data_IF_756279476126
#
_entry.id   IF_756279476126
#
_cell.length_a   1.000
_cell.length_b   1.000
_cell.length_c   1.000
_cell.angle_alpha   90.00
_cell.angle_beta   90.00
_cell.angle_gamma   90.00
#
_symmetry.space_group_name_H-M   'P 1'
#
loop_
_entity.id
_entity.type
_entity.pdbx_description
1 polymer ?
#
# COMPACT_ATOMS: atom_id res chain seq x y z
N UNK A 1 -23.54 -16.87 22.20
CA UNK A 1 -22.15 -15.97 21.10
C UNK A 1 -22.31 -16.97 20.24
N UNK A 2 -22.43 -16.29 18.84
CA UNK A 2 -22.01 -17.62 17.55
C UNK A 2 -21.33 -16.63 16.36
N UNK A 3 -20.89 -17.28 15.59
CA UNK A 3 -20.01 -16.68 14.68
C UNK A 3 -20.48 -14.99 14.09
N UNK A 4 -22.08 -15.17 13.42
CA UNK A 4 -23.26 -14.60 13.16
C UNK A 4 -22.84 -13.12 13.90
N UNK A 5 -23.32 -13.13 15.11
CA UNK A 5 -22.95 -11.84 16.23
C UNK A 5 -21.94 -11.10 15.96
N UNK A 6 -20.79 -11.91 15.94
CA UNK A 6 -19.53 -11.21 15.56
C UNK A 6 -19.44 -10.45 13.96
N UNK A 7 -19.99 -11.12 13.11
CA UNK A 7 -20.11 -10.76 12.14
C UNK A 7 -21.03 -9.27 11.85
N UNK A 8 -22.13 -9.23 12.63
CA UNK A 8 -23.01 -8.26 12.99
C UNK A 8 -21.95 -6.77 13.64
N UNK A 9 -21.12 -7.43 14.91
CA UNK A 9 -20.64 -6.36 15.37
C UNK A 9 -19.69 -5.51 14.40
N UNK A 10 -19.25 -6.51 13.80
CA UNK A 10 -17.75 -5.98 12.51
C UNK A 10 -18.64 -5.00 11.74
N UNK A 11 -19.48 -5.16 11.12
CA UNK A 11 -20.40 -4.77 10.05
C UNK A 11 -20.75 -3.38 10.28
N UNK A 12 -21.68 -3.36 11.98
CA UNK A 12 -21.97 -2.32 12.43
C UNK A 12 -20.76 -1.02 12.72
N UNK A 13 -19.75 -1.70 13.39
CA UNK A 13 -18.32 -0.98 13.83
C UNK A 13 -17.91 -0.71 12.36
N UNK A 14 -18.08 -0.79 11.17
CA UNK A 14 -17.84 -0.07 9.93
C UNK A 14 -18.59 0.52 9.08
N UNK A 15 -19.87 0.46 9.08
CA UNK A 15 -20.81 1.28 8.62
C UNK A 15 -21.17 2.12 9.54
N UNK A 16 -21.37 1.97 10.76
CA UNK A 16 -21.45 3.27 11.73
C UNK A 16 -22.99 3.45 11.53
N UNK A 17 -24.15 2.13 10.53
CA UNK A 17 -25.59 2.98 10.91
C UNK A 17 -26.03 1.52 10.73
N UNK A 18 -26.91 1.31 11.68
CA UNK A 18 -28.11 -0.18 11.78
C UNK A 18 -28.13 -0.57 10.39
N UNK A 19 -28.72 -0.13 9.97
CA UNK A 19 -29.72 -0.43 8.46
C UNK A 19 -28.81 -0.80 7.34
N UNK A 20 -27.80 0.03 7.37
CA UNK A 20 -26.45 -0.06 6.14
C UNK A 20 -25.38 -1.18 6.91
N UNK A 21 -25.37 -1.52 7.77
CA UNK A 21 -24.71 -2.84 8.52
C UNK A 21 -25.77 -4.01 8.45
N UNK A 22 -26.75 -3.56 8.60
CA UNK A 22 -28.27 -5.34 8.65
C UNK A 22 -28.19 -5.58 7.21
N UNK A 23 -28.01 -4.37 5.66
CA UNK A 23 -28.02 -4.73 4.42
C UNK A 23 -26.89 -5.48 3.72
N UNK A 24 -25.90 -4.78 4.44
CA UNK A 24 -24.37 -5.92 4.22
C UNK A 24 -24.53 -7.21 5.12
N UNK A 25 -25.05 -7.57 5.70
CA UNK A 25 -25.33 -8.87 6.54
C UNK A 25 -26.17 -10.01 6.10
N UNK A 26 -27.43 -8.88 4.82
CA UNK A 26 -28.27 -10.04 4.43
C UNK A 26 -29.45 -9.73 5.21
N UNK A 27 -29.66 -9.05 6.40
CA UNK A 27 -30.85 -9.30 7.41
C UNK A 27 -31.24 -8.28 7.43
N UNK A 28 -32.41 -8.29 8.47
CA UNK A 28 -33.37 -7.16 8.49
C UNK A 28 -32.59 -6.03 9.59
N UNK A 29 -32.82 -5.02 10.03
CA UNK A 29 -32.41 -3.79 10.74
C UNK A 29 -32.91 -4.43 12.00
N UNK A 30 -34.00 -4.64 12.05
CA UNK A 30 -34.57 -5.37 13.65
C UNK A 30 -33.97 -6.53 14.19
N UNK A 31 -33.55 -7.62 13.26
CA UNK A 31 -32.62 -8.51 13.12
C UNK A 31 -31.23 -8.10 14.01
N UNK A 32 -30.54 -7.92 12.98
CA UNK A 32 -29.16 -7.01 13.40
C UNK A 32 -29.33 -6.27 14.65
N UNK A 33 -30.59 -5.56 15.40
CA UNK A 33 -30.13 -4.82 16.79
C UNK A 33 -30.91 -5.45 17.84
N UNK A 34 -31.68 -6.70 17.74
CA UNK A 34 -31.69 -7.94 18.43
C UNK A 34 -30.40 -8.78 18.47
N UNK A 35 -29.63 -8.77 17.55
CA UNK A 35 -28.51 -10.19 18.09
C UNK A 35 -27.50 -8.84 18.67
N UNK A 36 -27.42 -7.59 17.90
CA UNK A 36 -26.49 -6.91 19.20
C UNK A 36 -26.53 -6.61 20.50
N UNK A 37 -27.70 -6.47 20.99
CA UNK A 37 -28.05 -6.28 22.12
C UNK A 37 -28.00 -8.17 23.03
N UNK A 38 -28.87 -8.82 21.72
CA UNK A 38 -28.74 -9.89 22.90
C UNK A 38 -27.04 -10.06 23.49
N UNK A 39 -25.85 -9.79 22.43
CA UNK A 39 -24.63 -10.28 22.54
C UNK A 39 -23.67 -9.32 23.94
N UNK A 40 -24.69 -7.58 23.89
CA UNK A 40 -24.51 -7.12 25.03
C UNK A 40 -24.47 -7.57 26.32
N UNK A 41 -26.02 -8.16 26.48
CA UNK A 41 -26.45 -9.34 27.61
C UNK A 41 -25.88 -10.25 27.76
N UNK A 42 -25.33 -11.59 26.67
CA UNK A 42 -24.19 -12.27 26.83
C UNK A 42 -23.45 -11.77 27.58
N UNK A 43 -22.29 -10.84 26.77
CA UNK A 43 -21.10 -10.10 27.62
C UNK A 43 -20.93 -9.68 28.87
N UNK A 44 -22.44 -9.35 29.41
CA UNK A 44 -22.29 -8.13 30.46
C UNK A 44 -21.80 -6.95 30.20
N UNK A 45 -21.62 -6.44 28.88
CA UNK A 45 -21.01 -5.08 28.57
C UNK A 45 -21.85 -4.27 27.40
N UNK A 46 -21.87 -3.10 27.69
CA UNK A 46 -22.48 -1.94 26.78
C UNK A 46 -21.72 -1.85 25.69
N UNK A 47 -21.88 -1.93 24.45
CA UNK A 47 -20.93 -2.39 23.18
C UNK A 47 -20.95 -0.86 22.41
N UNK A 48 -22.35 -0.22 22.75
CA UNK A 48 -22.84 1.16 21.97
C UNK A 48 -23.16 1.86 23.21
N UNK A 49 -23.30 3.50 22.42
CA UNK A 49 -23.81 4.70 23.66
C UNK A 49 -25.02 4.50 23.28
N UNK A 50 -26.06 4.81 24.23
CA UNK A 50 -27.35 4.86 24.06
C UNK A 50 -28.07 6.34 23.64
N UNK A 51 -27.80 6.54 22.07
CA UNK A 51 -28.42 8.08 21.80
C UNK A 51 -28.90 7.56 20.62
N UNK A 52 -29.66 7.68 20.61
CA UNK A 52 -31.23 7.95 19.27
C UNK A 52 -30.79 8.51 17.79
N UNK A 53 -29.27 9.14 17.71
CA UNK A 53 -28.87 10.24 16.11
C UNK A 53 -27.99 9.42 15.70
N UNK A 54 -26.81 8.76 16.62
CA UNK A 54 -25.07 7.93 15.87
C UNK A 54 -25.26 6.72 16.07
N UNK A 55 -24.44 5.69 15.93
CA UNK A 55 -24.24 4.87 16.30
C UNK A 55 -22.79 4.90 16.90
N UNK A 56 -22.74 5.15 18.04
CA UNK A 56 -21.48 5.63 18.51
C UNK A 56 -21.12 4.36 19.71
N UNK A 57 -19.68 3.58 19.82
CA UNK A 57 -19.09 2.57 20.33
C UNK A 57 -18.47 3.38 21.59
N UNK A 58 -18.85 2.49 22.57
CA UNK A 58 -18.14 2.64 23.98
C UNK A 58 -16.58 2.13 23.80
N UNK A 59 -15.77 2.19 24.66
CA UNK A 59 -14.47 2.00 24.45
C UNK A 59 -13.98 0.57 24.92
N UNK A 60 -14.99 -0.36 25.58
CA UNK A 60 -15.14 -1.61 25.54
C UNK A 60 -15.63 -2.02 24.05
N UNK A 61 -16.80 -1.46 23.67
CA UNK A 61 -17.31 -2.06 22.29
C UNK A 61 -16.07 -1.91 21.22
N UNK A 62 -15.29 -1.21 21.36
CA UNK A 62 -14.16 -1.30 20.04
C UNK A 62 -13.22 -2.00 20.22
N UNK A 63 -12.87 -2.25 21.95
CA UNK A 63 -11.98 -3.46 21.92
C UNK A 63 -12.23 -5.07 21.52
N UNK A 64 -13.64 -5.04 21.73
CA UNK A 64 -14.77 -6.24 21.22
C UNK A 64 -14.90 -6.18 19.40
N UNK A 65 -14.86 -5.18 18.95
CA UNK A 65 -14.93 -5.17 17.34
C UNK A 65 -13.65 -5.74 17.77
N UNK A 66 -12.33 -5.42 17.11
CA UNK A 66 -11.31 -5.69 17.35
C UNK A 66 -10.55 -7.13 17.29
N UNK A 67 -11.32 -7.56 19.03
CA UNK A 67 -11.15 -9.00 19.12
C UNK A 67 -12.15 -9.59 18.14
N UNK A 68 -13.45 -9.58 17.67
CA UNK A 68 -13.92 -10.16 16.70
C UNK A 68 -13.37 -10.40 15.47
N UNK A 69 -12.72 -9.57 15.02
CA UNK A 69 -12.13 -9.45 13.90
C UNK A 69 -11.22 -10.42 13.83
N UNK A 70 -10.38 -10.70 15.11
CA UNK A 70 -9.40 -11.87 15.26
C UNK A 70 -9.63 -12.72 15.00
N UNK A 71 -11.06 -13.33 15.32
CA UNK A 71 -11.82 -14.34 15.83
C UNK A 71 -12.51 -14.58 13.82
N UNK A 72 -12.84 -13.48 13.72
CA UNK A 72 -13.40 -14.04 11.81
C UNK A 72 -12.37 -14.07 11.13
N UNK A 73 -11.03 -13.56 11.30
CA UNK A 73 -9.86 -14.30 10.51
C UNK A 73 -9.26 -15.48 10.86
N UNK A 74 -9.40 -15.92 11.86
CA UNK A 74 -9.52 -17.57 12.59
C UNK A 74 -10.44 -17.93 11.84
N UNK A 75 -11.48 -18.16 11.52
CA UNK A 75 -12.36 -18.41 10.61
C UNK A 75 -12.20 -18.88 9.57
N UNK A 76 -12.31 -17.69 8.94
CA UNK A 76 -11.74 -17.44 7.56
C UNK A 76 -10.52 -18.62 7.12
N UNK A 77 -9.33 -18.48 8.54
CA UNK A 77 -8.38 -19.20 7.99
C UNK A 77 -8.56 -20.63 7.96
N UNK A 78 -9.99 -21.16 8.79
CA UNK A 78 -9.95 -22.57 8.95
C UNK A 78 -10.76 -22.98 7.78
N UNK A 79 -11.72 -22.14 6.91
CA UNK A 79 -11.91 -22.75 5.40
C UNK A 79 -11.18 -22.72 4.45
N UNK A 80 -9.96 -21.37 4.46
CA UNK A 80 -9.07 -21.62 3.46
C UNK A 80 -7.86 -22.64 3.73
N UNK A 81 -7.92 -23.04 4.77
CA UNK A 81 -7.36 -24.91 5.29
C UNK A 81 -7.61 -25.33 3.94
N UNK A 82 -9.04 -25.75 4.98
CA UNK A 82 -9.95 -27.12 4.13
C UNK A 82 -9.76 -26.72 2.67
N UNK A 83 -9.84 -25.30 1.99
CA UNK A 83 -9.36 -25.45 0.94
C UNK A 83 -8.35 -25.43 -0.11
N UNK A 84 -7.24 -25.85 1.04
CA UNK A 84 -6.44 -26.19 0.59
C UNK A 84 -6.09 -27.31 -0.45
N UNK A 85 -6.82 -28.43 -0.17
CA UNK A 85 -6.58 -29.82 -0.64
C UNK A 85 -6.78 -29.07 -1.99
N UNK A 86 -6.71 -28.25 -3.27
CA UNK A 86 -6.45 -27.89 -4.22
C UNK A 86 -5.53 -27.06 -4.62
N UNK A 87 -5.59 -26.55 -5.99
CA UNK A 87 -4.34 -26.13 -6.78
C UNK A 87 -3.85 -24.88 -6.06
N UNK A 88 -2.84 -24.79 -5.31
CA UNK A 88 -2.14 -23.52 -4.14
C UNK A 88 -2.74 -22.04 -4.70
N UNK A 89 -2.19 -21.68 -6.34
CA UNK A 89 -2.91 -20.25 -6.89
C UNK A 89 -4.22 -20.04 -7.89
N UNK A 90 -5.23 -20.02 -6.75
CA UNK A 90 -6.46 -19.96 -7.33
C UNK A 90 -7.59 -19.17 -6.12
N UNK A 91 -8.74 -18.91 -6.67
CA UNK A 91 -9.55 -18.33 -5.70
C UNK A 91 -9.05 -16.73 -5.43
N UNK A 92 -9.66 -16.31 -4.22
CA UNK A 92 -10.11 -14.64 -4.16
C UNK A 92 -8.02 -14.40 -3.66
N UNK A 93 -7.80 -13.22 -3.80
CA UNK A 93 -6.85 -12.67 -3.11
C UNK A 93 -6.50 -11.03 -3.40
N UNK A 94 -7.08 -10.39 -1.86
CA UNK A 94 -6.62 -9.29 -2.13
C UNK A 94 -5.52 -8.14 -1.46
N UNK A 95 -5.07 -8.31 -2.68
CA UNK A 95 -3.25 -7.60 -2.87
C UNK A 95 -3.75 -5.90 -2.44
N UNK A 96 -3.29 -5.40 -1.21
CA UNK A 96 -2.57 -3.71 -1.10
C UNK A 96 -1.78 -3.36 -1.90
N UNK A 97 -1.76 -2.10 -2.52
CA UNK A 97 -0.45 -1.76 -2.79
C UNK A 97 -0.19 0.22 -2.92
N UNK A 98 1.01 0.26 -2.33
CA UNK A 98 0.66 1.83 -2.06
C UNK A 98 1.16 2.98 -3.57
N UNK A 99 0.49 4.05 -3.75
CA UNK A 99 0.39 4.53 -4.44
C UNK A 99 1.06 5.16 -5.72
N UNK A 100 2.23 4.83 -5.31
CA UNK A 100 4.22 5.51 -5.68
C UNK A 100 4.69 3.93 -5.83
N UNK A 101 3.63 2.84 -6.06
CA UNK A 101 4.33 1.58 -6.58
C UNK A 101 3.05 0.92 -7.92
N UNK A 102 1.73 0.92 -7.12
CA UNK A 102 0.44 0.58 -7.73
C UNK A 102 0.92 0.86 -9.36
N UNK A 103 0.46 2.01 -9.54
CA UNK A 103 0.15 2.10 -11.13
C UNK A 103 1.28 1.83 -11.63
N UNK A 104 2.50 2.07 -11.59
CA UNK A 104 3.65 1.74 -12.61
C UNK A 104 4.41 0.16 -12.39
N UNK A 105 3.81 -0.62 -11.29
CA UNK A 105 4.06 -2.04 -11.38
C UNK A 105 3.33 -2.67 -11.84
N UNK A 106 2.03 -2.50 -11.85
CA UNK A 106 0.75 -3.39 -12.03
C UNK A 106 0.78 -3.80 -13.49
N UNK A 107 0.90 -2.85 -14.67
CA UNK A 107 1.56 -3.04 -15.80
C UNK A 107 2.31 -4.15 -16.53
N UNK A 108 3.13 -3.90 -15.57
CA UNK A 108 4.32 -5.06 -15.95
C UNK A 108 3.88 -6.54 -15.42
N UNK A 109 3.60 -6.67 -13.69
CA UNK A 109 3.06 -8.24 -13.99
C UNK A 109 1.77 -8.78 -14.02
N UNK A 110 0.66 -8.03 -13.74
CA UNK A 110 -0.70 -8.58 -14.67
C UNK A 110 -0.65 -9.43 -15.63
N UNK A 111 -0.36 -8.77 -16.76
CA UNK A 111 -0.31 -9.83 -17.88
C UNK A 111 0.37 -10.89 -17.31
N UNK A 112 1.29 -11.01 -16.77
CA UNK A 112 2.15 -12.49 -16.60
C UNK A 112 1.81 -13.30 -15.40
N UNK A 113 1.29 -12.65 -14.62
CA UNK A 113 0.72 -13.40 -13.35
C UNK A 113 -1.15 -14.17 -14.11
N UNK A 114 -1.74 -13.50 -14.76
CA UNK A 114 -2.99 -13.89 -15.28
C UNK A 114 -2.49 -15.22 -16.33
N UNK A 115 -1.29 -15.17 -16.90
CA UNK A 115 -0.74 -16.38 -17.80
C UNK A 115 -0.36 -17.78 -16.94
N UNK A 116 0.63 -17.25 -15.69
CA UNK A 116 1.18 -18.25 -14.98
C UNK A 116 0.14 -18.51 -13.89
N UNK A 117 -1.18 -17.95 -13.18
CA UNK A 117 -2.00 -18.42 -12.46
C UNK A 117 -3.63 -17.79 -12.72
N UNK A 118 -4.15 -18.32 -13.90
CA UNK A 118 -5.51 -17.92 -14.47
C UNK A 118 -6.38 -18.49 -13.83
N UNK A 119 -6.08 -19.11 -12.26
CA UNK A 119 -7.39 -18.75 -11.28
C UNK A 119 -6.96 -18.37 -10.80
N UNK A 120 -6.37 -17.40 -10.32
CA UNK A 120 -6.13 -16.56 -9.02
C UNK A 120 -7.50 -15.04 -9.83
N UNK A 121 -8.12 -14.79 -8.63
CA UNK A 121 -8.49 -13.48 -8.45
C UNK A 121 -8.21 -13.01 -7.80
N UNK A 122 -7.83 -11.39 -8.66
CA UNK A 122 -7.25 -10.70 -7.87
C UNK A 122 -8.20 -9.39 -7.61
N UNK A 123 -8.09 -9.07 -6.22
CA UNK A 123 -8.35 -7.76 -5.91
C UNK A 123 -7.73 -6.39 -5.17
N UNK A 124 -7.34 -5.51 -5.97
CA UNK A 124 -6.43 -4.61 -5.96
C UNK A 124 -6.67 -3.76 -5.23
N UNK A 125 -6.01 -3.11 -4.43
CA UNK A 125 -6.67 -1.70 -3.24
C UNK A 125 -5.31 -1.31 -3.17
N UNK A 126 -5.68 0.25 -3.71
CA UNK A 126 -4.25 1.35 -3.47
C UNK A 126 -4.83 2.35 -2.07
N UNK A 127 -4.19 2.32 -1.30
CA UNK A 127 -3.47 3.41 -0.06
C UNK A 127 -2.58 3.14 0.12
N UNK A 128 -2.16 4.84 1.20
CA UNK A 128 -1.22 4.93 1.90
C UNK A 128 -0.90 3.74 2.77
N UNK A 129 0.04 3.97 3.38
CA UNK A 129 1.28 2.72 3.87
C UNK A 129 0.64 2.27 5.09
N UNK A 130 0.20 3.66 5.85
CA UNK A 130 -0.42 3.43 7.15
C UNK A 130 -1.78 2.39 7.26
N UNK A 131 -2.59 3.00 6.45
CA UNK A 131 -4.12 2.16 6.23
C UNK A 131 -3.78 0.63 4.88
N UNK A 132 -2.77 0.41 4.34
CA UNK A 132 -2.78 -0.63 4.27
C UNK A 132 -2.15 -1.53 5.29
N UNK A 133 -1.07 -1.12 5.92
CA UNK A 133 -0.93 -2.08 7.14
C UNK A 133 -1.97 -1.97 8.26
N UNK A 134 -3.07 -1.22 8.66
CA UNK A 134 -3.95 -1.38 9.41
C UNK A 134 -5.17 -2.44 8.43
N UNK A 135 -5.49 -2.61 7.24
CA UNK A 135 -5.86 -3.16 6.45
C UNK A 135 -5.54 -4.75 6.37
N UNK A 136 -4.06 -5.06 6.27
CA UNK A 136 -3.03 -6.10 6.54
C UNK A 136 -3.82 -6.92 7.79
N UNK A 137 -3.31 -5.70 8.81
CA UNK A 137 -3.42 -6.61 9.99
C UNK A 137 -5.37 -6.98 10.40
N UNK A 138 -6.10 -5.86 9.92
CA UNK A 138 -7.73 -5.97 10.24
C UNK A 138 -7.89 -7.57 9.70
N UNK A 139 -7.03 -7.81 8.82
CA UNK A 139 -7.24 -9.41 7.68
C UNK A 139 -8.42 -9.02 6.26
N UNK A 140 -8.62 -7.39 6.03
CA UNK A 140 -9.13 -7.17 4.98
C UNK A 140 -8.90 -7.67 3.49
N UNK A 141 -6.93 -7.58 3.65
CA UNK A 141 -5.80 -7.46 2.61
C UNK A 141 -5.52 -8.88 3.31
N UNK A 142 -4.84 -9.90 2.45
CA UNK A 142 -4.24 -11.09 2.37
C UNK A 142 -2.37 -10.53 2.41
N UNK A 143 -2.23 -9.87 0.96
CA UNK A 143 -0.86 -9.26 1.71
C UNK A 143 -0.58 -7.98 0.65
N UNK A 144 0.39 -7.08 1.12
CA UNK A 144 0.82 -6.13 1.06
C UNK A 144 1.64 -5.74 -0.14
N UNK A 145 1.94 -4.82 -0.99
CA UNK A 145 3.59 -4.57 -1.91
C UNK A 145 3.36 -3.33 -1.67
N UNK A 146 4.51 -3.02 -0.99
CA UNK A 146 5.05 -1.60 -0.77
C UNK A 146 6.29 -1.31 -0.50
N UNK A 147 6.81 -0.10 0.00
CA UNK A 147 8.42 0.09 -0.08
C UNK A 147 8.60 -0.16 1.28
N UNK A 148 9.77 -1.44 2.21
CA UNK A 148 9.83 -1.49 3.12
C UNK A 148 9.89 -0.28 4.42
N UNK A 149 9.46 -0.32 4.84
CA UNK A 149 9.95 0.89 6.26
C UNK A 149 9.67 -0.25 7.70
N UNK A 150 9.73 1.04 8.48
CA UNK A 150 10.36 0.62 9.58
C UNK A 150 8.91 -0.28 10.44
N UNK A 151 7.95 0.14 9.80
CA UNK A 151 6.35 0.40 10.38
C UNK A 151 5.97 -1.67 10.19
N UNK A 152 6.77 -1.74 8.75
CA UNK A 152 6.11 -3.17 8.37
C UNK A 152 7.11 -4.17 8.81
N UNK A 153 8.10 -4.03 9.74
CA UNK A 153 8.90 -5.02 10.53
C UNK A 153 7.69 -5.96 11.61
N UNK A 154 6.72 -5.39 12.21
CA UNK A 154 5.40 -6.56 12.59
C UNK A 154 5.70 -7.38 12.15
N UNK A 155 5.09 -7.88 10.68
CA UNK A 155 4.95 -8.20 9.40
C UNK A 155 5.74 -9.24 8.97
N UNK A 156 5.47 -9.96 8.04
CA UNK A 156 6.64 -10.92 7.13
C UNK A 156 6.81 -9.94 6.06
N UNK A 157 8.10 -9.91 5.77
CA UNK A 157 8.66 -8.59 4.43
C UNK A 157 9.20 -9.95 4.08
N UNK A 158 8.85 -9.97 2.65
CA UNK A 158 9.73 -10.64 1.22
C UNK A 158 10.37 -9.57 0.36
N UNK A 159 11.38 -8.69 0.67
CA UNK A 159 11.94 -8.32 -0.53
C UNK A 159 11.93 -8.88 -2.21
N UNK A 160 11.32 -7.48 -3.07
CA UNK A 160 10.78 -8.01 -4.19
C UNK A 160 11.58 -7.87 -5.36
N UNK A 161 12.46 -6.02 -5.00
CA UNK A 161 13.59 -6.30 -5.82
C UNK A 161 13.99 -4.43 -5.11
N UNK A 162 15.20 -4.07 -5.73
CA UNK A 162 15.03 -3.08 -5.46
C UNK A 162 15.33 -1.80 -6.40
N UNK A 163 14.83 -0.73 -6.00
CA UNK A 163 14.14 0.39 -6.87
C UNK A 163 15.10 2.15 -6.77
N UNK A 164 15.79 1.75 -7.79
CA UNK A 164 16.43 2.94 -7.67
C UNK A 164 15.56 4.22 -7.79
N UNK A 165 16.03 5.55 -7.57
CA UNK A 165 15.36 6.99 -7.61
C UNK A 165 16.01 7.89 -8.32
N UNK A 166 15.33 8.46 -9.61
CA UNK A 166 16.09 9.36 -10.75
C UNK A 166 15.49 10.92 -10.25
N UNK A 167 16.74 11.74 -9.99
CA UNK A 167 16.22 13.16 -9.98
C UNK A 167 15.68 13.70 -11.69
N UNK A 168 14.01 14.26 -11.30
CA UNK A 168 13.29 14.92 -12.63
C UNK A 168 13.48 16.67 -12.01
N UNK A 169 14.00 16.83 -13.52
CA UNK A 169 13.76 18.31 -13.52
C UNK A 169 13.56 19.00 -14.45
N UNK A 170 13.24 20.04 -14.78
CA UNK A 170 13.12 20.27 -16.17
C UNK A 170 13.62 20.52 -16.96
N UNK A 171 13.26 21.37 -18.32
CA UNK A 171 14.14 21.22 -19.37
C UNK A 171 14.67 21.71 -19.45
N UNK A 172 14.80 23.33 -19.15
CA UNK A 172 16.13 24.38 -18.93
C UNK A 172 16.56 24.50 -18.00
N UNK A 173 16.77 23.51 -16.75
CA UNK A 173 17.30 23.16 -15.89
C UNK A 173 19.26 23.23 -16.39
N UNK A 174 19.59 24.29 -14.94
CA UNK A 174 21.55 24.04 -15.35
C UNK A 174 21.78 22.18 -15.65
N UNK A 175 21.33 21.50 -15.42
CA UNK A 175 21.83 20.21 -15.07
C UNK A 175 21.36 19.11 -16.46
N UNK A 176 20.21 19.86 -17.11
CA UNK A 176 19.49 18.98 -18.13
C UNK A 176 20.39 18.54 -19.18
N UNK A 177 21.76 18.75 -19.50
CA UNK A 177 22.41 18.59 -20.37
C UNK A 177 23.46 17.64 -19.71
N UNK A 178 23.26 16.87 -18.38
CA UNK A 178 24.52 16.41 -17.18
C UNK A 178 23.79 14.59 -17.68
N UNK A 179 24.81 13.91 -17.63
CA UNK A 179 24.81 12.04 -17.59
C UNK A 179 23.87 11.78 -16.49
N UNK A 180 24.66 12.00 -15.41
CA UNK A 180 24.47 11.86 -14.36
C UNK A 180 24.45 13.50 -12.77
N UNK A 181 23.87 13.14 -11.44
CA UNK A 181 23.94 14.22 -10.37
C UNK A 181 24.91 13.49 -9.61
N UNK A 182 26.06 14.11 -9.16
CA UNK A 182 26.18 13.96 -8.14
C UNK A 182 24.98 14.38 -6.93
N UNK A 183 24.75 13.23 -5.63
CA UNK A 183 23.78 13.46 -4.60
C UNK A 183 24.47 14.97 -3.67
N UNK A 184 25.79 14.99 -3.73
CA UNK A 184 26.12 16.31 -2.90
C UNK A 184 25.87 17.73 -3.69
N UNK A 185 25.48 17.45 -4.73
CA UNK A 185 25.40 19.11 -6.38
C UNK A 185 23.84 18.84 -5.52
N UNK A 186 22.92 18.73 -4.55
CA UNK A 186 21.83 18.77 -4.32
C UNK A 186 21.89 20.22 -3.02
N UNK A 187 23.06 19.90 -2.77
CA UNK A 187 22.59 20.65 -1.45
C UNK A 187 22.37 22.56 -1.85
N UNK A 188 21.28 22.72 -1.09
CA UNK A 188 20.68 24.45 -1.26
C UNK A 188 19.60 24.15 -1.77
N UNK A 189 19.40 23.10 -3.28
CA UNK A 189 18.41 22.90 -3.64
C UNK A 189 16.92 23.26 -2.72
N UNK A 190 15.97 23.44 -3.76
CA UNK A 190 14.42 22.62 -3.11
C UNK A 190 13.81 21.54 -3.51
N UNK A 191 13.27 20.68 -3.26
CA UNK A 191 12.48 19.58 -3.73
C UNK A 191 11.74 19.76 -3.64
N UNK A 192 10.53 19.64 -4.17
CA UNK A 192 8.95 19.03 -3.87
C UNK A 192 8.89 17.72 -4.03
N UNK A 193 7.96 17.81 -3.43
CA UNK A 193 7.55 15.96 -2.25
C UNK A 193 6.18 15.92 -2.39
N UNK A 194 5.83 14.65 -1.74
CA UNK A 194 4.41 14.03 -2.03
C UNK A 194 4.29 14.83 -0.23
N UNK A 195 2.68 14.84 -0.29
CA UNK A 195 2.37 15.24 1.45
C UNK A 195 2.35 13.76 2.07
N UNK A 196 2.27 14.28 3.66
CA UNK A 196 2.89 12.69 4.27
C UNK A 196 1.60 11.87 4.44
N UNK A 197 2.50 10.79 4.94
CA UNK A 197 1.76 9.93 4.96
C UNK A 197 2.19 8.88 3.93
N UNK A 198 2.79 9.53 2.60
CA UNK A 198 3.90 8.66 1.50
C UNK A 198 5.19 7.87 1.96
N UNK A 199 5.26 6.88 2.36
CA UNK A 199 6.37 6.41 2.52
C UNK A 199 7.95 6.98 1.50
N UNK A 200 7.69 7.18 0.77
CA UNK A 200 8.61 7.87 -0.51
C UNK A 200 8.81 8.88 0.14
N UNK A 201 7.79 9.79 0.69
CA UNK A 201 8.74 11.46 0.89
C UNK A 201 9.67 11.56 1.78
N UNK A 202 9.65 10.45 3.28
CA UNK A 202 10.39 10.40 4.19
C UNK A 202 11.69 9.49 3.58
N UNK A 203 11.49 8.70 2.49
CA UNK A 203 12.75 7.70 2.15
C UNK A 203 13.70 9.31 0.91
N UNK A 204 12.99 9.77 0.77
CA UNK A 204 13.61 11.16 -0.32
C UNK A 204 14.29 12.02 0.30
N UNK A 205 13.17 12.59 1.39
CA UNK A 205 13.88 12.92 2.43
C UNK A 205 15.21 13.07 3.35
N UNK A 206 15.21 11.44 3.74
CA UNK A 206 16.63 10.93 3.77
C UNK A 206 17.91 11.33 3.07
N UNK A 207 17.34 10.92 2.20
CA UNK A 207 18.44 11.09 0.93
C UNK A 207 19.23 12.69 1.03
N UNK A 208 17.66 13.32 0.33
CA UNK A 208 18.16 14.59 0.20
C UNK A 208 18.93 15.60 1.45
N UNK A 209 18.30 15.59 2.33
CA UNK A 209 18.85 16.28 3.94
C UNK A 209 20.12 15.10 4.07
N UNK A 210 20.41 14.21 3.85
CA UNK A 210 21.92 13.53 3.90
C UNK A 210 22.75 14.30 2.91
N UNK A 211 22.00 14.39 2.19
CA UNK A 211 22.87 15.57 0.63
C UNK A 211 23.11 17.03 1.00
N UNK A 212 22.54 18.12 1.89
CA UNK A 212 21.64 18.84 2.67
C UNK A 212 20.76 19.84 1.49
N UNK A 213 20.03 19.39 0.79
CA UNK A 213 18.88 19.75 0.15
C UNK A 213 17.83 19.60 1.24
N UNK A 214 16.86 20.51 0.46
CA UNK A 214 15.71 21.44 1.76
C UNK A 214 14.29 21.02 0.68
N UNK A 215 13.37 21.04 1.91
CA UNK A 215 12.24 20.59 1.19
C UNK A 215 11.56 21.72 0.65
N UNK A 216 10.91 22.03 -0.58
CA UNK A 216 10.04 23.36 -0.93
C UNK A 216 8.23 22.87 0.05
N UNK A 217 8.52 23.60 1.19
CA UNK A 217 7.30 23.87 2.22
C UNK A 217 5.98 24.26 1.24
N UNK A 218 6.11 25.06 0.38
CA UNK A 218 4.76 26.04 -0.48
C UNK A 218 4.54 24.78 -1.15
N UNK A 219 4.33 23.70 -1.62
CA UNK A 219 4.26 22.62 -2.27
C UNK A 219 4.21 21.64 -2.35
N UNK A 220 3.07 20.70 -1.48
CA UNK A 220 3.15 19.06 -1.32
C UNK A 220 2.00 18.57 -2.36
N UNK A 221 2.57 17.50 -3.09
CA UNK A 221 1.78 16.81 -3.82
C UNK A 221 1.27 15.95 -3.20
N UNK A 222 -0.13 15.21 -4.35
CA UNK A 222 -0.66 13.99 -3.65
C UNK A 222 -0.49 12.28 -4.46
N UNK A 223 0.11 12.98 -5.53
CA UNK A 223 0.81 11.78 -6.77
C UNK A 223 2.05 12.02 -7.47
N UNK A 224 2.43 11.32 -8.03
CA UNK A 224 3.66 11.23 -8.42
C UNK A 224 3.20 12.11 -9.73
N UNK A 225 2.28 11.91 -10.41
CA UNK A 225 2.17 12.63 -11.08
C UNK A 225 1.96 14.16 -11.31
N UNK A 226 1.55 14.79 -10.10
CA UNK A 226 1.25 15.72 -10.00
C UNK A 226 2.59 16.75 -9.97
N UNK A 227 3.80 16.43 -9.41
CA UNK A 227 4.84 16.43 -9.01
C UNK A 227 5.70 16.70 -10.41
N UNK A 228 5.47 15.27 -11.18
CA UNK A 228 6.03 15.58 -13.01
C UNK A 228 5.67 16.87 -13.49
N UNK A 229 4.14 16.74 -13.13
CA UNK A 229 3.80 18.06 -14.06
C UNK A 229 4.41 19.40 -13.51
N UNK A 230 4.51 19.46 -12.39
CA UNK A 230 4.86 20.46 -11.10
C UNK A 230 6.34 21.25 -11.50
N UNK A 231 7.51 19.94 -12.09
CA UNK A 231 8.78 20.08 -12.24
C UNK A 231 8.44 20.38 -13.77
N UNK A 232 7.49 19.62 -14.96
CA UNK A 232 7.49 20.53 -15.97
C UNK A 232 7.11 21.86 -16.29
N UNK A 233 6.33 22.45 -15.04
CA UNK A 233 5.99 23.99 -14.92
C UNK A 233 7.03 24.69 -14.60
N UNK A 234 8.52 23.70 -14.58
CA UNK A 234 9.48 24.83 -13.40
C UNK A 234 9.38 25.39 -12.29
N UNK A 235 8.46 24.26 -11.67
CA UNK A 235 8.08 24.55 -10.25
C UNK A 235 9.11 24.24 -9.36
N UNK A 236 10.37 23.28 -10.15
CA UNK A 236 11.41 23.12 -8.64
C UNK A 236 12.18 21.61 -9.27
N UNK A 237 12.63 20.60 -8.80
CA UNK A 237 12.90 19.29 -8.87
C UNK A 237 12.65 18.71 -7.37
N UNK A 238 12.45 16.98 -8.33
CA UNK A 238 12.26 16.48 -7.01
C UNK A 238 12.82 14.87 -7.28
N UNK A 239 12.62 13.74 -6.79
CA UNK A 239 13.20 12.19 -6.57
C UNK A 239 12.36 11.60 -7.15
N UNK A 240 12.33 10.80 -8.25
CA UNK A 240 11.07 10.08 -8.91
C UNK A 240 11.48 8.42 -8.60
N UNK A 241 11.01 7.17 -8.53
CA UNK A 241 11.09 6.17 -8.69
C UNK A 241 11.00 5.48 -10.11
N UNK A 242 12.16 4.85 -10.45
CA UNK A 242 12.57 4.17 -11.57
C UNK A 242 11.31 3.81 -12.04
N UNK A 243 10.54 2.80 -11.82
CA UNK A 243 9.25 2.63 -12.33
C UNK A 243 8.06 3.57 -13.01
N UNK A 244 8.15 5.09 -12.29
CA UNK A 244 7.01 6.22 -12.21
C UNK A 244 8.14 6.71 -13.63
N UNK A 245 9.50 6.70 -13.76
CA UNK A 245 10.03 7.12 -15.01
C UNK A 245 9.55 6.61 -16.52
N UNK A 246 9.30 7.30 -17.27
CA UNK A 246 9.58 6.85 -18.78
C UNK A 246 11.05 6.72 -19.25
N UNK A 247 10.77 5.58 -20.38
CA UNK A 247 11.98 4.99 -20.87
C UNK A 247 12.78 5.81 -21.51
N UNK A 248 12.24 6.64 -22.24
CA UNK A 248 12.91 8.43 -22.83
C UNK A 248 13.48 9.15 -21.32
N UNK A 249 14.92 9.34 -21.62
CA UNK A 249 15.42 10.49 -20.97
C UNK A 249 14.90 11.84 -20.51
N UNK A 250 13.93 12.19 -21.57
CA UNK A 250 13.23 13.50 -21.75
C UNK A 250 12.14 13.09 -22.51
N UNK A 251 10.97 13.63 -21.42
CA UNK A 251 9.56 13.89 -22.22
C UNK A 251 8.77 14.95 -21.24
N UNK A 252 7.55 15.44 -21.98
CA UNK A 252 6.76 16.01 -21.40
C UNK A 252 7.26 16.99 -20.34
N UNK A 253 8.18 18.01 -20.83
CA UNK A 253 9.00 19.03 -20.20
C UNK A 253 10.31 18.62 -19.29
N UNK A 254 10.09 17.27 -18.53
CA UNK A 254 10.96 16.75 -17.77
C UNK A 254 12.37 15.84 -17.80
N UNK A 255 13.24 16.13 -17.59
CA UNK A 255 14.31 15.37 -18.11
C UNK A 255 14.44 14.40 -16.56
N UNK A 256 15.12 13.11 -16.99
CA UNK A 256 15.63 11.95 -16.10
C UNK A 256 17.02 12.16 -15.96
N UNK A 257 17.46 11.87 -14.86
CA UNK A 257 18.81 12.13 -14.19
C UNK A 257 19.29 11.18 -13.23
N UNK A 258 20.28 10.01 -13.61
CA UNK A 258 20.79 9.07 -12.22
C UNK A 258 21.24 10.36 -11.42
N UNK A 259 20.94 9.91 -9.90
CA UNK A 259 22.12 10.33 -8.65
C UNK A 259 23.16 9.31 -8.73
N UNK A 260 24.01 10.06 -8.20
CA UNK A 260 25.14 8.79 -8.07
C UNK A 260 25.86 9.71 -6.29
N UNK A 261 26.45 8.71 -5.93
CA UNK A 261 27.34 8.88 -4.61
C UNK A 261 26.31 9.60 -3.31
N UNK A 262 25.51 8.81 -2.65
CA UNK A 262 25.32 7.42 -3.09
C UNK A 262 24.57 7.63 -4.12
N UNK A 263 23.64 6.24 -4.62
CA UNK A 263 22.85 5.96 -5.93
C UNK A 263 21.40 5.92 -4.96
N UNK A 264 20.49 6.64 -4.61
CA UNK A 264 19.00 6.65 -4.18
C UNK A 264 18.81 5.57 -4.57
N UNK A 265 18.44 4.32 -3.40
CA UNK A 265 17.23 3.14 -3.81
C UNK A 265 16.46 2.97 -2.72
N UNK A 266 15.59 2.39 -3.24
CA UNK A 266 13.96 1.46 -1.99
C UNK A 266 13.91 0.25 -2.13
N UNK A 267 14.06 -0.61 -1.47
CA UNK A 267 13.19 -1.93 -1.57
C UNK A 267 11.73 -1.83 -1.74
N UNK A 268 11.08 -2.45 -2.50
CA UNK A 268 9.86 -2.81 -2.81
C UNK A 268 9.67 -4.33 -2.08
N UNK A 269 8.50 -4.50 -1.42
CA UNK A 269 8.66 -6.26 -0.99
C UNK A 269 7.23 -5.94 -0.98
N UNK A 270 6.80 -7.58 -0.54
CA UNK A 270 5.50 -8.06 -0.69
C UNK A 270 5.41 -8.15 1.41
N UNK A 271 4.35 -7.99 1.61
CA UNK A 271 4.23 -7.76 3.28
C UNK A 271 3.07 -8.82 3.60
N UNK A 272 2.94 -9.89 4.63
CA UNK A 272 1.90 -10.52 4.77
C UNK A 272 1.90 -10.76 6.66
N UNK A 273 1.11 -11.30 6.97
CA UNK A 273 0.75 -11.62 8.62
C UNK A 273 1.66 -12.54 9.17
N UNK A 274 2.15 -13.02 9.84
CA UNK A 274 2.81 -13.54 11.04
C UNK A 274 2.04 -15.06 10.79
N UNK A 275 1.88 -16.13 10.67
CA UNK A 275 1.23 -17.18 10.51
C UNK A 275 0.10 -17.29 9.75
N UNK A 276 -0.18 -16.33 8.77
CA UNK A 276 -0.74 -16.73 7.55
C UNK A 276 -0.78 -18.05 6.68
N UNK A 277 -1.46 -18.88 6.59
CA UNK A 277 -1.65 -20.04 6.02
C UNK A 277 -1.72 -19.50 3.91
N UNK A 278 -1.79 -18.36 3.98
CA UNK A 278 -1.56 -18.47 2.29
C UNK A 278 -0.04 -18.09 2.17
N UNK A 279 0.92 -18.20 3.36
CA UNK A 279 2.45 -18.30 2.72
C UNK A 279 3.02 -18.71 1.59
N UNK A 280 2.58 -19.88 1.44
CA UNK A 280 3.04 -20.63 -0.21
C UNK A 280 2.52 -19.60 -1.11
N UNK A 281 1.47 -18.72 -1.56
CA UNK A 281 1.10 -18.46 -2.22
C UNK A 281 1.54 -16.98 -2.53
N UNK A 282 1.81 -16.40 -1.12
CA UNK A 282 2.39 -15.11 -1.30
C UNK A 282 3.93 -15.50 -1.57
N UNK A 283 4.85 -16.48 -1.16
CA UNK A 283 5.97 -16.57 -1.79
C UNK A 283 6.08 -17.29 -3.27
N UNK A 284 5.14 -17.66 -3.88
CA UNK A 284 5.02 -17.86 -5.26
C UNK A 284 4.65 -16.71 -6.37
N UNK A 285 3.97 -15.90 -5.47
CA UNK A 285 3.56 -14.90 -6.44
C UNK A 285 4.92 -13.49 -6.13
N UNK A 286 5.43 -13.53 -5.08
CA UNK A 286 6.57 -12.82 -4.78
C UNK A 286 7.85 -13.29 -5.49
N UNK A 287 8.26 -14.84 -5.87
CA UNK A 287 8.98 -15.31 -6.68
C UNK A 287 8.38 -14.91 -8.48
N UNK A 288 7.47 -15.32 -8.54
CA UNK A 288 6.97 -15.10 -10.12
C UNK A 288 7.63 -13.02 -10.62
N UNK A 289 6.67 -12.50 -9.47
CA UNK A 289 7.12 -10.94 -9.10
C UNK A 289 8.57 -10.35 -9.89
N UNK A 290 9.60 -11.55 -8.88
CA UNK A 290 10.89 -11.02 -9.08
C UNK A 290 11.59 -11.25 -10.12
N UNK A 291 11.28 -12.40 -10.70
CA UNK A 291 11.57 -13.17 -12.08
C UNK A 291 10.84 -12.10 -12.89
N UNK A 292 9.92 -11.44 -12.98
CA UNK A 292 9.72 -10.49 -14.07
C UNK A 292 10.33 -9.16 -14.27
N UNK A 293 10.90 -8.73 -12.98
CA UNK A 293 11.45 -7.31 -12.47
C UNK A 293 13.38 -7.51 -12.87
N UNK A 294 13.57 -9.04 -12.84
CA UNK A 294 14.68 -8.85 -13.08
C UNK A 294 15.72 -8.41 -13.94
N UNK A 295 16.57 -7.87 -13.72
CA UNK A 295 16.73 -6.73 -14.82
C UNK A 295 16.34 -5.76 -15.02
N UNK A 296 14.95 -5.15 -15.29
CA UNK A 296 13.78 -4.44 -15.13
C UNK A 296 14.87 -2.84 -15.44
N UNK A 297 15.18 -2.75 -14.31
CA UNK A 297 16.02 -0.95 -13.83
C UNK A 297 17.45 -1.51 -14.38
N UNK A 298 18.32 -2.27 -15.09
CA UNK A 298 19.80 -1.64 -15.72
C UNK A 298 18.93 -1.03 -17.18
N UNK A 299 18.17 -1.53 -17.73
CA UNK A 299 17.45 -1.16 -19.08
C UNK A 299 16.61 0.73 -18.54
N UNK A 300 16.52 0.44 -17.62
CA UNK A 300 15.72 1.74 -17.34
C UNK A 300 17.16 3.15 -17.09
N UNK A 301 18.23 2.87 -16.16
CA UNK A 301 19.35 3.24 -15.90
C UNK A 301 20.32 3.78 -17.05
N UNK A 302 20.31 2.51 -18.24
CA UNK A 302 21.23 2.66 -19.60
C UNK A 302 20.31 3.77 -20.46
N UNK A 303 19.34 4.02 -20.44
CA UNK A 303 18.27 4.45 -21.06
C UNK A 303 18.30 5.81 -20.58
N UNK A 304 18.48 6.10 -19.70
CA UNK A 304 18.75 7.75 -18.98
C UNK A 304 20.45 8.25 -19.04
N UNK A 305 21.29 7.46 -19.24
CA UNK A 305 22.35 8.19 -19.45
C UNK A 305 22.81 8.31 -21.26
#
# INVERSE_FOLDING_TARGET
MNIRDLEYLVALAEHRHFRRAADSCHVSQPTLSGQIRKLEDELGVMLLERTSRKVLFTQAGMLLVDQARTVLRGVKFLKEMASQQGETMSGPLHIGLIPTVGPYLLPHIIPMLHQTFPKLEMYLHEAQTHQLLAQLDSGKLDCVILALVKESEAFIEVPLFDEPMLLAIYEDHPWANRECVPMADLAGEKLLMLEDGHCLRDQAMGFCFEAGADEDTHFRATSLETLRNMVAAGSGITLLPALAVPPERKRDGVVYLPCIKPEPRRTIGLVYRPGSPLRSRYEQLAEAIRARMDGHFDKVLKQAV
#
